data_IF_480658501162
#
_entry.id   IF_480658501162
#
_cell.length_a   1.000
_cell.length_b   1.000
_cell.length_c   1.000
_cell.angle_alpha   90.00
_cell.angle_beta   90.00
_cell.angle_gamma   90.00
#
_symmetry.space_group_name_H-M   'P 1'
#
loop_
_entity.id
_entity.type
_entity.pdbx_description
1 polymer ?
#
# COMPACT_ATOMS: atom_id res chain seq x y z
N UNK A 1 -21.08 42.36 -20.35
CA UNK A 1 -20.38 41.72 -19.30
C UNK A 1 -20.81 40.45 -18.94
N UNK A 2 -21.70 40.00 -19.42
CA UNK A 2 -22.17 38.59 -19.91
C UNK A 2 -20.28 37.33 -20.26
N UNK A 3 -19.64 38.11 -21.31
CA UNK A 3 -18.98 37.10 -21.84
C UNK A 3 -17.86 36.93 -20.69
N UNK A 4 -17.17 38.34 -20.01
CA UNK A 4 -16.25 38.20 -18.99
C UNK A 4 -16.47 37.33 -17.71
N UNK A 5 -17.34 37.38 -17.37
CA UNK A 5 -18.24 36.56 -16.23
C UNK A 5 -18.43 34.87 -16.75
N UNK A 6 -18.82 34.84 -17.84
CA UNK A 6 -18.89 33.63 -18.18
C UNK A 6 -17.03 32.55 -18.54
N UNK A 7 -15.97 34.02 -18.86
CA UNK A 7 -15.20 33.48 -19.38
C UNK A 7 -14.20 33.31 -17.61
N UNK A 8 -14.73 34.55 -16.71
CA UNK A 8 -13.80 33.87 -15.76
C UNK A 8 -14.34 32.75 -14.50
N UNK A 9 -16.03 32.79 -15.26
CA UNK A 9 -16.36 31.21 -14.23
C UNK A 9 -15.38 29.88 -14.38
N UNK A 10 -15.11 29.71 -15.88
CA UNK A 10 -14.60 28.57 -16.46
C UNK A 10 -13.19 28.91 -16.08
N UNK A 11 -12.45 30.00 -15.69
CA UNK A 11 -10.80 30.38 -14.97
C UNK A 11 -10.74 29.61 -13.26
N UNK A 12 -11.88 29.56 -12.94
CA UNK A 12 -11.61 29.16 -11.35
C UNK A 12 -11.51 27.78 -11.45
N UNK A 13 -12.40 27.12 -12.22
CA UNK A 13 -12.10 25.60 -12.26
C UNK A 13 -11.00 24.66 -12.89
N UNK A 14 -10.36 25.83 -13.26
CA UNK A 14 -8.68 24.99 -12.99
C UNK A 14 -7.99 24.97 -12.22
N UNK A 15 -8.52 24.95 -10.97
CA UNK A 15 -7.16 24.80 -9.62
C UNK A 15 -6.58 23.15 -9.77
N UNK A 16 -5.57 23.31 -10.29
CA UNK A 16 -4.78 22.29 -9.91
C UNK A 16 -4.81 21.62 -8.84
N UNK A 17 -4.81 20.51 -9.41
CA UNK A 17 -4.90 19.22 -8.56
C UNK A 17 -3.67 18.90 -8.14
N UNK A 18 -2.58 19.89 -7.56
CA UNK A 18 -1.26 19.19 -7.04
C UNK A 18 -1.56 18.15 -5.72
N UNK A 19 -1.28 17.08 -6.47
CA UNK A 19 -0.73 15.78 -5.71
C UNK A 19 0.40 16.54 -4.20
N UNK A 20 -0.42 16.90 -3.02
CA UNK A 20 0.66 17.04 -1.81
C UNK A 20 0.98 15.71 -1.43
N UNK A 21 2.02 15.46 -1.95
CA UNK A 21 2.78 14.19 -0.75
C UNK A 21 3.63 14.73 -0.01
N UNK A 22 2.53 14.45 1.27
CA UNK A 22 3.53 14.54 2.05
C UNK A 22 4.24 13.31 2.43
N UNK A 23 5.94 13.47 2.31
CA UNK A 23 6.56 12.80 2.57
C UNK A 23 6.64 13.46 4.22
N UNK A 24 6.80 12.73 5.42
CA UNK A 24 6.65 12.85 6.38
C UNK A 24 8.14 13.29 6.31
N UNK A 25 8.66 14.40 7.43
CA UNK A 25 9.81 14.89 7.74
C UNK A 25 11.05 13.88 8.27
N UNK A 26 11.92 13.60 7.32
CA UNK A 26 12.86 12.46 8.58
C UNK A 26 13.58 12.49 9.38
N UNK A 27 13.08 13.65 10.40
CA UNK A 27 13.25 14.08 11.51
C UNK A 27 11.76 14.49 12.47
N UNK A 28 10.98 13.90 12.87
CA UNK A 28 9.63 14.15 13.49
C UNK A 28 8.68 13.23 13.61
N UNK A 29 8.75 12.32 15.13
CA UNK A 29 7.73 11.85 15.31
C UNK A 29 6.11 12.84 14.90
N UNK A 30 5.87 12.05 13.70
CA UNK A 30 4.41 12.52 13.25
C UNK A 30 3.53 11.59 14.33
N UNK A 31 2.88 11.84 15.51
CA UNK A 31 2.40 11.03 16.62
C UNK A 31 0.89 11.04 15.89
N UNK A 32 0.77 10.34 14.72
CA UNK A 32 -0.52 9.48 14.06
C UNK A 32 -0.50 8.68 15.05
N UNK A 33 -2.19 8.29 15.26
CA UNK A 33 -2.43 7.34 16.33
C UNK A 33 -2.77 6.03 15.68
N UNK A 34 -1.93 5.01 16.39
CA UNK A 34 -1.73 4.02 15.76
C UNK A 34 -3.02 3.53 14.93
N UNK A 35 -4.07 3.42 15.56
CA UNK A 35 -5.38 3.00 15.01
C UNK A 35 -5.69 3.77 13.66
N UNK A 36 -4.59 4.49 12.79
CA UNK A 36 -4.69 5.40 11.70
C UNK A 36 -4.01 4.94 10.86
N UNK A 37 -3.24 4.04 11.32
CA UNK A 37 -2.02 3.17 10.25
C UNK A 37 -2.41 1.88 10.06
N UNK A 38 -2.69 1.94 8.41
CA UNK A 38 -2.64 0.81 7.93
C UNK A 38 -1.42 0.08 7.34
N UNK A 39 -1.15 -1.04 7.42
CA UNK A 39 0.26 -1.59 7.63
C UNK A 39 -0.43 -3.08 6.13
N UNK A 40 0.22 -2.20 5.28
CA UNK A 40 -0.32 -3.88 3.76
C UNK A 40 1.20 -4.36 3.56
N UNK A 41 1.69 -5.39 3.94
CA UNK A 41 2.60 -6.24 3.26
C UNK A 41 2.60 -7.00 2.34
N UNK A 42 3.25 -7.29 1.39
CA UNK A 42 2.75 -7.95 -0.29
C UNK A 42 4.03 -9.15 -0.01
N UNK A 43 3.66 -10.25 0.05
CA UNK A 43 4.32 -11.30 0.21
C UNK A 43 4.87 -11.59 -1.66
N UNK A 44 5.59 -13.13 -1.69
CA UNK A 44 5.83 -13.83 -2.72
C UNK A 44 5.20 -14.65 -2.78
N UNK A 45 3.67 -14.70 -2.13
CA UNK A 45 3.30 -15.82 -2.89
C UNK A 45 1.63 -15.20 -3.76
N UNK A 46 1.93 -13.94 -3.49
CA UNK A 46 0.64 -13.46 -4.76
C UNK A 46 -0.18 -12.88 -3.45
N UNK A 47 -0.18 -13.45 -2.46
CA UNK A 47 -1.05 -12.78 -1.46
C UNK A 47 -0.78 -11.14 -0.76
N UNK A 48 -1.71 -10.36 -0.14
CA UNK A 48 -1.10 -9.35 0.38
C UNK A 48 -1.91 -9.53 2.01
N UNK A 49 -1.19 -9.05 2.83
CA UNK A 49 -1.61 -9.20 4.80
C UNK A 49 -1.68 -7.60 5.19
N UNK A 50 -2.88 -7.51 5.56
CA UNK A 50 -2.74 -5.99 6.26
C UNK A 50 -3.38 -6.27 7.41
N UNK A 51 -2.98 -4.70 8.41
CA UNK A 51 -3.24 -5.07 9.44
C UNK A 51 -3.49 -3.00 10.10
N UNK A 52 -4.11 -2.79 10.83
CA UNK A 52 -4.74 -1.28 11.47
C UNK A 52 -3.61 -1.54 12.91
N UNK A 53 -3.12 -0.70 12.87
CA UNK A 53 -2.14 -0.40 14.24
C UNK A 53 -1.58 -1.91 14.54
N UNK A 54 -1.47 -2.12 15.36
CA UNK A 54 -1.24 -3.33 16.26
C UNK A 54 -1.98 -4.35 16.25
N UNK A 55 -2.82 -4.69 15.15
CA UNK A 55 -4.04 -5.61 15.43
C UNK A 55 -3.81 -7.17 14.33
N UNK A 56 -3.95 -7.79 14.09
CA UNK A 56 -3.17 -9.00 13.57
C UNK A 56 -3.43 -9.13 12.02
N UNK A 57 -2.82 -9.30 11.46
CA UNK A 57 -2.39 -9.59 10.13
C UNK A 57 -3.49 -10.43 9.39
N UNK A 58 -4.56 -9.72 8.22
CA UNK A 58 -5.35 -10.41 7.76
C UNK A 58 -4.87 -10.86 6.95
N UNK A 59 -5.18 -11.66 5.93
CA UNK A 59 -4.65 -11.92 4.36
C UNK A 59 -6.20 -12.16 3.37
N UNK A 60 -5.26 -11.22 2.23
CA UNK A 60 -6.33 -11.05 0.96
C UNK A 60 -5.41 -11.54 -0.03
N UNK A 61 -6.28 -11.95 -1.05
CA UNK A 61 -5.41 -12.18 -2.64
C UNK A 61 -5.25 -10.67 -2.99
N UNK A 62 -4.08 -10.65 -3.38
CA UNK A 62 -3.64 -9.26 -3.96
C UNK A 62 -4.70 -9.36 -5.46
N UNK A 63 -4.63 -10.35 -6.18
CA UNK A 63 -5.19 -10.18 -7.48
C UNK A 63 -6.30 -11.47 -7.85
N UNK A 64 -7.44 -11.01 -8.41
CA UNK A 64 -8.44 -11.80 -8.91
C UNK A 64 -8.12 -13.05 -10.00
N UNK A 65 -7.62 -14.10 -9.94
CA UNK A 65 -7.21 -15.29 -10.88
C UNK A 65 -5.62 -15.65 -10.64
N UNK A 66 -5.24 -16.60 -11.64
CA UNK A 66 -3.90 -17.49 -11.39
C UNK A 66 -3.19 -15.73 -11.54
N UNK A 67 -1.99 -15.75 -10.92
CA UNK A 67 -0.48 -15.53 -10.82
C UNK A 67 0.12 -14.82 -12.35
N UNK A 68 -0.30 -14.28 -12.64
CA UNK A 68 -0.11 -13.81 -13.81
C UNK A 68 -0.35 -13.21 -15.13
N UNK A 69 -1.69 -13.34 -15.06
CA UNK A 69 -2.98 -12.86 -15.46
C UNK A 69 -3.79 -11.97 -15.45
N UNK A 70 -3.58 -11.40 -14.07
CA UNK A 70 -4.47 -10.41 -13.58
C UNK A 70 -3.91 -9.00 -14.14
N UNK A 71 -5.13 -8.33 -14.88
CA UNK A 71 -4.67 -6.34 -15.11
C UNK A 71 -4.71 -5.63 -14.39
N UNK A 72 -5.31 -5.98 -13.07
CA UNK A 72 -6.03 -5.27 -11.68
C UNK A 72 -5.72 -6.23 -10.58
N UNK A 73 -5.87 -5.41 -9.42
CA UNK A 73 -5.79 -5.55 -7.92
C UNK A 73 -7.52 -6.44 -7.98
N UNK A 74 -7.56 -7.52 -6.70
CA UNK A 74 -8.50 -8.23 -6.70
C UNK A 74 -9.54 -7.04 -6.31
N UNK A 75 -11.14 -7.46 -6.89
CA UNK A 75 -12.07 -6.51 -6.30
C UNK A 75 -12.39 -6.43 -4.93
N UNK A 76 -11.88 -7.86 -3.70
CA UNK A 76 -12.20 -7.71 -2.31
C UNK A 76 -10.60 -6.85 -1.88
N UNK A 77 -9.68 -7.08 -2.59
CA UNK A 77 -8.92 -5.51 -1.81
C UNK A 77 -9.19 -4.24 -2.10
N UNK A 78 -9.67 -4.02 -3.34
CA UNK A 78 -9.83 -2.15 -3.65
C UNK A 78 -11.38 -2.07 -2.42
N UNK A 79 -12.27 -2.92 -2.27
CA UNK A 79 -13.38 -2.66 -1.59
C UNK A 79 -12.98 -2.20 -0.15
N UNK A 80 -12.36 -3.18 0.74
CA UNK A 80 -11.49 -3.07 1.68
C UNK A 80 -10.79 -2.16 2.13
N UNK A 81 -10.14 -1.30 0.90
CA UNK A 81 -9.11 -0.17 1.11
C UNK A 81 -9.76 1.02 0.71
N UNK A 82 -11.19 1.29 0.05
CA UNK A 82 -12.24 2.09 -0.29
C UNK A 82 -12.73 2.39 1.30
N UNK A 83 -12.97 0.89 1.70
CA UNK A 83 -13.80 0.97 3.27
C UNK A 83 -13.29 1.52 4.42
N UNK A 84 -11.86 1.18 4.53
CA UNK A 84 -11.52 2.10 5.32
C UNK A 84 -10.92 3.58 5.57
N UNK A 85 -10.28 3.64 4.12
CA UNK A 85 -9.78 5.15 3.95
C UNK A 85 -11.45 6.00 4.18
N UNK A 86 -12.91 4.97 3.75
CA UNK A 86 -13.98 6.40 3.84
C UNK A 86 -14.05 6.02 5.39
N UNK A 87 -14.12 5.27 5.75
CA UNK A 87 -14.01 5.25 7.83
C UNK A 87 -13.44 6.35 8.39
N UNK A 88 -12.09 6.35 8.26
CA UNK A 88 -11.13 6.92 8.46
C UNK A 88 -10.39 7.48 7.78
N UNK A 89 -10.60 9.15 7.83
CA UNK A 89 -10.11 10.52 6.53
C UNK A 89 -8.79 10.42 7.15
N UNK A 90 -8.34 10.20 7.88
CA UNK A 90 -6.89 10.47 8.72
C UNK A 90 -5.95 8.96 7.97
N UNK A 91 -6.63 8.10 7.86
CA UNK A 91 -5.87 6.57 7.30
C UNK A 91 -4.39 7.43 6.57
N UNK A 92 -3.39 6.80 7.17
CA UNK A 92 -2.09 6.15 6.40
C UNK A 92 -1.92 5.03 6.28
N UNK A 93 -1.36 4.42 5.29
CA UNK A 93 -1.08 3.39 4.55
C UNK A 93 0.32 3.20 3.98
N UNK A 94 0.92 2.31 5.15
CA UNK A 94 1.91 1.97 4.83
C UNK A 94 2.25 0.61 3.77
N UNK A 95 2.76 0.90 2.88
CA UNK A 95 3.58 -0.34 1.62
C UNK A 95 4.85 -1.06 2.00
N UNK A 96 4.72 -2.34 2.14
CA UNK A 96 5.97 -2.61 2.57
C UNK A 96 5.95 -4.35 1.57
N UNK A 97 7.40 -4.11 1.11
CA UNK A 97 7.32 -5.10 0.04
C UNK A 97 8.25 -5.91 0.04
N UNK A 98 8.15 -7.32 0.53
CA UNK A 98 9.06 -8.25 0.83
C UNK A 98 9.88 -8.70 -0.36
N UNK A 99 11.19 -8.81 -0.54
CA UNK A 99 12.28 -9.76 -1.22
C UNK A 99 12.07 -10.33 -2.60
N UNK A 100 10.96 -11.11 -1.60
CA UNK A 100 10.63 -12.36 -2.87
C UNK A 100 9.56 -11.45 -3.66
N UNK A 101 8.88 -10.39 -3.36
CA UNK A 101 7.29 -10.08 -4.29
C UNK A 101 8.15 -9.02 -5.16
N UNK A 102 7.34 -9.26 -6.17
CA UNK A 102 7.13 -8.75 -8.08
C UNK A 102 7.40 -7.09 -7.63
N UNK A 103 8.08 -6.59 -8.37
CA UNK A 103 8.24 -4.85 -8.39
C UNK A 103 7.15 -4.65 -9.00
N UNK A 104 6.38 -5.24 -9.91
CA UNK A 104 5.01 -5.35 -10.63
C UNK A 104 4.00 -4.88 -9.79
N UNK A 105 3.93 -6.15 -8.60
CA UNK A 105 2.83 -5.97 -7.64
C UNK A 105 2.70 -4.72 -6.35
N UNK A 106 3.99 -3.81 -6.95
CA UNK A 106 3.64 -2.68 -6.14
C UNK A 106 3.38 -1.36 -7.26
N UNK A 107 4.17 -1.73 -8.54
CA UNK A 107 3.26 -0.45 -9.43
C UNK A 107 1.97 -0.72 -9.88
N UNK A 108 1.49 -2.00 -9.32
CA UNK A 108 0.30 -2.12 -9.63
C UNK A 108 -0.90 -1.49 -8.75
N UNK A 109 -0.47 -1.87 -7.31
CA UNK A 109 -0.75 -1.53 -6.59
C UNK A 109 -0.80 0.17 -6.40
N UNK A 110 0.06 1.14 -6.90
CA UNK A 110 0.06 2.48 -6.62
C UNK A 110 -0.83 3.18 -7.74
N UNK A 111 -1.00 2.50 -8.98
CA UNK A 111 -2.03 2.57 -10.18
C UNK A 111 -3.46 2.41 -9.34
N UNK A 112 -3.90 1.41 -8.76
CA UNK A 112 -4.94 1.46 -7.97
C UNK A 112 -5.40 2.06 -6.99
N UNK A 113 -4.07 2.77 -6.19
CA UNK A 113 -4.18 4.25 -5.53
C UNK A 113 -4.68 5.17 -5.85
N UNK A 114 -4.24 5.53 -7.27
CA UNK A 114 -4.07 6.71 -7.66
C UNK A 114 -5.73 6.85 -8.33
N UNK A 115 -5.98 5.70 -8.76
CA UNK A 115 -7.53 5.38 -9.36
C UNK A 115 -8.62 5.17 -8.55
N UNK A 116 -8.20 5.23 -6.85
CA UNK A 116 -9.05 5.28 -5.54
C UNK A 116 -9.03 6.63 -5.21
N UNK A 117 -8.27 7.46 -5.73
CA UNK A 117 -8.03 8.81 -4.56
C UNK A 117 -7.03 8.87 -3.32
N UNK A 118 -6.50 7.65 -3.39
CA UNK A 118 -5.96 7.52 -1.88
C UNK A 118 -4.01 8.40 -1.91
N UNK A 119 -4.36 9.11 -1.23
CA UNK A 119 -3.30 9.93 -1.50
C UNK A 119 -2.45 10.25 -0.18
N UNK A 120 -2.77 9.40 1.38
CA UNK A 120 -1.61 9.29 2.06
C UNK A 120 -1.14 7.74 2.55
N UNK A 121 -0.20 7.44 1.66
CA UNK A 121 0.33 6.20 1.68
C UNK A 121 2.23 6.88 1.68
N UNK A 122 2.74 5.44 2.36
CA UNK A 122 4.45 5.75 2.46
C UNK A 122 4.52 4.10 2.30
N UNK A 123 5.66 4.47 1.60
CA UNK A 123 6.30 3.33 1.26
C UNK A 123 7.84 2.64 2.22
N UNK A 124 7.75 1.51 2.71
CA UNK A 124 8.61 1.38 3.72
C UNK A 124 9.60 -0.26 3.85
N UNK A 125 10.81 -0.38 4.56
CA UNK A 125 11.23 -1.58 4.31
C UNK A 125 10.18 -2.70 4.92
N UNK A 126 10.50 -3.75 4.50
CA UNK A 126 9.93 -5.19 4.95
C UNK A 126 11.38 -5.61 5.48
N UNK A 127 10.36 -5.99 7.14
CA UNK A 127 11.41 -6.46 8.08
C UNK A 127 11.43 -8.16 8.60
N UNK A 128 12.33 -8.60 8.95
CA UNK A 128 12.06 -9.85 9.63
C UNK A 128 10.42 -9.58 10.86
N UNK A 129 10.45 -8.47 11.73
CA UNK A 129 9.55 -8.46 12.16
C UNK A 129 7.90 -9.08 11.21
N UNK A 130 8.07 -8.10 10.04
CA UNK A 130 7.04 -8.22 9.22
C UNK A 130 6.46 -9.39 8.58
N UNK A 131 7.87 -10.52 8.78
CA UNK A 131 8.04 -11.80 8.09
C UNK A 131 7.69 -12.68 9.05
N UNK A 132 7.46 -12.27 10.48
CA UNK A 132 7.32 -13.08 11.21
C UNK A 132 5.39 -12.87 11.64
N UNK A 133 5.10 -11.80 11.36
CA UNK A 133 3.97 -11.04 11.84
C UNK A 133 2.98 -11.80 10.70
N UNK A 134 3.22 -12.46 9.29
CA UNK A 134 2.30 -13.21 8.18
C UNK A 134 2.64 -14.29 8.24
N UNK A 135 3.78 -14.61 9.29
CA UNK A 135 3.75 -16.14 9.54
C UNK A 135 4.98 -16.89 8.69
N UNK A 136 5.67 -15.51 7.36
CA UNK A 136 6.94 -16.22 6.25
C UNK A 136 7.99 -16.64 7.14
N UNK A 137 8.65 -16.30 8.50
CA UNK A 137 9.63 -15.96 9.11
C UNK A 137 10.02 -17.57 8.89
N UNK A 138 8.80 -18.58 9.06
CA UNK A 138 9.30 -19.94 9.12
C UNK A 138 9.73 -20.58 7.26
N UNK A 139 9.48 -19.58 6.50
CA UNK A 139 9.93 -20.38 5.84
C UNK A 139 10.89 -19.90 4.68
N UNK A 140 11.70 -18.61 5.46
CA UNK A 140 12.81 -18.45 4.46
C UNK A 140 14.39 -18.74 5.21
N UNK A 141 14.33 -19.46 7.10
CA UNK A 141 14.95 -20.49 7.62
C UNK A 141 15.11 -21.71 7.11
N UNK A 142 14.41 -22.32 6.00
CA UNK A 142 14.53 -23.39 5.34
C UNK A 142 16.00 -23.42 4.09
N UNK A 143 16.31 -21.96 3.72
CA UNK A 143 16.55 -21.67 2.13
C UNK A 143 18.03 -21.43 2.54
N UNK A 144 18.69 -21.10 3.95
CA UNK A 144 19.89 -20.35 3.91
C UNK A 144 20.96 -21.48 4.55
N UNK A 145 20.49 -22.66 4.90
CA UNK A 145 20.95 -23.62 5.60
C UNK A 145 21.89 -24.31 4.62
N UNK A 146 22.35 -24.44 3.44
CA UNK A 146 22.50 -25.08 2.40
C UNK A 146 23.74 -24.74 1.51
N UNK A 147 24.75 -23.69 1.67
CA UNK A 147 26.10 -23.35 1.33
C UNK A 147 27.05 -23.69 2.41
N UNK A 148 27.94 -24.72 2.95
CA UNK A 148 28.74 -24.39 3.71
C UNK A 148 29.22 -25.83 4.16
N UNK A 149 29.38 -26.53 3.49
CA UNK A 149 30.74 -27.95 3.80
C UNK A 149 30.68 -29.11 2.85
N UNK A 150 31.42 -28.61 1.60
CA UNK A 150 31.91 -29.98 1.31
C UNK A 150 33.77 -30.11 0.27
N UNK A 151 34.14 -30.59 0.67
CA UNK A 151 36.03 -30.33 0.30
C UNK A 151 36.88 -28.99 0.89
#
# INVERSE_FOLDING_TARGET
>A
FLLLTFFMLTTTFGLQNTMEINIPPESGEVKIAEDNVMTLRIGPDGNAYWSIGSSAPQTVSLYDGEAGKAVSLSDELRGLLVSETRRNSKLVIVVKLSGGAKYRNLVDLIDEFNLLQINRFSLDEFTEADAEAIGMAARENGREKGRGHES
#
